data_IF_239452430765
#
_entry.id   IF_239452430765
#
_cell.length_a   1.000
_cell.length_b   1.000
_cell.length_c   1.000
_cell.angle_alpha   90.00
_cell.angle_beta   90.00
_cell.angle_gamma   90.00
#
_symmetry.space_group_name_H-M   'P 1'
#
loop_
_entity.id
_entity.type
_entity.pdbx_description
1 polymer ?
#
# COMPACT_ATOMS: atom_id res chain seq x y z
N UNK A 1 -10.62 22.04 5.44
CA UNK A 1 -10.86 21.70 7.13
C UNK A 1 -11.08 20.38 7.10
N UNK A 2 -11.81 19.59 6.49
CA UNK A 2 -12.15 18.14 6.65
C UNK A 2 -11.16 17.16 6.73
N UNK A 3 -10.19 17.70 5.37
CA UNK A 3 -9.42 16.85 4.61
C UNK A 3 -8.42 16.91 6.19
N UNK A 4 -7.60 18.11 7.04
CA UNK A 4 -7.10 18.21 8.25
C UNK A 4 -7.47 18.16 9.41
N UNK A 5 -8.70 17.93 9.69
CA UNK A 5 -9.47 17.37 10.82
C UNK A 5 -9.30 15.68 11.02
N UNK A 6 -9.57 14.85 9.87
CA UNK A 6 -9.63 13.58 9.33
C UNK A 6 -7.78 13.07 9.77
N UNK A 7 -6.99 13.63 9.42
CA UNK A 7 -5.27 13.43 9.34
C UNK A 7 -4.93 13.81 11.30
N UNK A 8 -5.37 15.02 11.47
CA UNK A 8 -5.09 15.05 13.03
C UNK A 8 -5.88 13.93 14.09
N UNK A 9 -7.30 13.36 13.94
CA UNK A 9 -7.83 12.42 13.93
C UNK A 9 -7.54 10.89 14.37
N UNK A 10 -6.54 10.96 12.92
CA UNK A 10 -6.32 9.58 12.95
C UNK A 10 -4.45 9.85 13.27
N UNK A 11 -4.00 10.79 13.36
CA UNK A 11 -2.50 10.66 14.31
C UNK A 11 -2.90 10.98 15.93
N UNK A 12 -3.76 11.22 15.98
CA UNK A 12 -4.05 10.93 17.66
C UNK A 12 -4.97 9.74 18.09
N UNK A 13 -5.07 9.01 17.27
CA UNK A 13 -5.94 7.41 17.93
C UNK A 13 -7.50 7.88 17.98
N UNK A 14 -7.53 9.23 17.38
CA UNK A 14 -9.21 9.10 17.51
C UNK A 14 -10.15 8.50 15.91
N UNK A 15 -10.29 7.73 15.88
CA UNK A 15 -10.63 7.10 14.59
C UNK A 15 -11.53 7.39 14.06
N UNK A 16 -12.24 7.28 15.18
CA UNK A 16 -14.19 7.49 15.54
C UNK A 16 -14.13 8.68 14.93
N UNK A 17 -13.73 9.57 15.21
CA UNK A 17 -14.00 10.87 14.77
C UNK A 17 -13.40 11.52 13.42
N UNK A 18 -12.28 10.38 12.89
CA UNK A 18 -11.82 10.77 11.79
C UNK A 18 -12.94 10.14 10.73
N UNK A 19 -13.39 9.00 11.08
CA UNK A 19 -14.61 8.35 10.40
C UNK A 19 -16.41 9.53 10.65
N UNK A 20 -16.05 10.08 11.26
CA UNK A 20 -17.56 10.89 11.60
C UNK A 20 -17.07 11.78 10.71
N UNK A 21 -16.08 12.55 10.76
CA UNK A 21 -15.57 13.74 9.49
C UNK A 21 -15.65 13.43 8.46
N UNK A 22 -15.54 11.99 7.87
CA UNK A 22 -15.00 11.49 6.81
C UNK A 22 -16.84 11.58 6.22
N UNK A 23 -17.21 10.77 6.41
CA UNK A 23 -18.96 10.63 6.55
C UNK A 23 -20.06 11.63 6.36
N UNK A 24 -19.47 12.67 6.73
CA UNK A 24 -20.76 13.99 7.10
C UNK A 24 -19.60 14.64 5.70
N UNK A 25 -18.92 14.46 5.30
CA UNK A 25 -18.53 14.96 3.99
C UNK A 25 -19.24 15.15 2.86
N UNK A 26 -19.96 15.81 1.88
CA UNK A 26 -21.07 15.73 1.02
C UNK A 26 -20.16 15.47 -0.01
N UNK A 27 -19.04 15.20 -0.41
CA UNK A 27 -17.96 15.07 -1.68
C UNK A 27 -16.84 14.56 -0.91
N UNK A 28 -16.37 13.56 -1.30
CA UNK A 28 -14.79 13.08 -1.18
C UNK A 28 -14.28 13.91 -2.51
N UNK A 29 -12.98 13.68 -1.93
CA UNK A 29 -11.69 13.97 -3.13
C UNK A 29 -10.47 13.50 -2.94
N UNK A 30 -9.42 13.36 -3.96
CA UNK A 30 -8.26 12.52 -3.61
C UNK A 30 -7.50 12.56 -1.91
N UNK A 31 -7.33 13.92 -1.90
CA UNK A 31 -6.90 13.97 -0.30
C UNK A 31 -7.88 13.39 1.09
N UNK A 32 -9.39 13.15 0.86
CA UNK A 32 -10.04 13.36 1.88
C UNK A 32 -9.87 11.28 1.91
N UNK A 33 -9.99 10.81 0.35
CA UNK A 33 -9.71 9.21 0.28
C UNK A 33 -8.23 8.92 1.24
N UNK A 34 -7.17 9.49 0.51
CA UNK A 34 -5.60 9.54 1.12
C UNK A 34 -5.70 9.27 2.30
N UNK A 35 -6.49 10.40 3.18
CA UNK A 35 -6.73 10.56 4.75
C UNK A 35 -7.17 9.73 5.38
N UNK A 36 -8.35 9.10 4.79
CA UNK A 36 -8.77 8.38 5.86
C UNK A 36 -8.39 6.69 5.26
N UNK A 37 -7.92 6.33 4.45
CA UNK A 37 -7.21 4.94 4.24
C UNK A 37 -6.13 4.91 5.26
N UNK A 38 -5.16 6.26 5.42
CA UNK A 38 -3.86 6.67 5.81
C UNK A 38 -4.19 6.15 7.47
N UNK A 39 -5.44 6.98 7.75
CA UNK A 39 -5.84 6.84 9.24
C UNK A 39 -6.42 5.33 9.54
N UNK A 40 -7.25 4.64 9.04
CA UNK A 40 -7.16 3.60 8.85
C UNK A 40 -6.15 2.30 9.42
N UNK A 41 -5.05 2.22 8.44
CA UNK A 41 -4.46 1.48 8.49
C UNK A 41 -3.23 1.76 9.76
N UNK A 42 -3.07 3.28 9.61
CA UNK A 42 -2.06 3.57 10.81
C UNK A 42 -2.79 3.10 12.56
N UNK A 43 -4.05 3.07 12.21
CA UNK A 43 -4.72 2.88 13.57
C UNK A 43 -5.00 0.73 13.69
N UNK A 44 -4.87 0.40 13.15
CA UNK A 44 -4.35 -1.36 12.87
C UNK A 44 -5.70 -1.80 12.06
N UNK A 45 -6.55 -0.71 11.53
CA UNK A 45 -7.89 -0.95 10.62
C UNK A 45 -7.56 -1.50 9.68
N UNK A 46 -6.48 -1.96 9.09
CA UNK A 46 -6.00 -1.83 7.91
C UNK A 46 -6.95 -3.33 6.88
N UNK A 47 -7.85 -3.71 7.57
CA UNK A 47 -8.60 -4.85 6.72
C UNK A 47 -9.95 -3.98 5.89
N UNK A 48 -10.00 -2.67 6.98
CA UNK A 48 -11.02 -2.04 6.34
C UNK A 48 -10.66 -0.65 5.17
N UNK A 49 -9.50 -0.11 5.43
CA UNK A 49 -8.37 0.15 4.46
C UNK A 49 -8.15 -0.14 3.44
N UNK A 50 -8.28 -1.84 3.52
CA UNK A 50 -8.36 -2.40 1.91
C UNK A 50 -9.66 -2.32 1.23
N UNK A 51 -10.54 -2.47 2.61
CA UNK A 51 -11.99 -2.50 2.05
C UNK A 51 -12.43 -0.82 0.80
N UNK A 52 -12.07 -0.04 1.06
CA UNK A 52 -12.02 1.65 0.97
C UNK A 52 -12.30 1.49 -1.07
N UNK A 53 -11.00 0.51 -1.10
CA UNK A 53 -10.86 0.53 -2.93
C UNK A 53 -12.03 0.55 -3.84
N UNK A 54 -12.48 -0.64 -3.52
CA UNK A 54 -14.14 -0.65 -4.32
C UNK A 54 -15.24 0.28 -4.17
N UNK A 55 -14.93 1.24 -2.95
CA UNK A 55 -15.97 2.11 -2.87
C UNK A 55 -15.60 3.63 -3.62
N UNK A 56 -13.74 3.94 -3.59
CA UNK A 56 -13.70 4.98 -4.04
C UNK A 56 -13.83 4.97 -5.86
N UNK A 57 -13.84 3.16 -6.46
CA UNK A 57 -14.47 3.48 -7.83
C UNK A 57 -15.81 3.74 -7.92
N UNK A 58 -16.67 3.38 -7.02
CA UNK A 58 -18.31 3.57 -7.14
C UNK A 58 -18.40 5.03 -6.48
N UNK A 59 -17.80 5.86 -6.12
CA UNK A 59 -17.42 7.13 -6.09
C UNK A 59 -16.52 8.64 -7.03
N UNK A 60 -16.56 7.62 -8.31
CA UNK A 60 -15.95 8.33 -9.33
C UNK A 60 -14.45 8.07 -9.41
N UNK A 61 -13.75 7.15 -8.84
CA UNK A 61 -12.10 6.90 -9.00
C UNK A 61 -11.55 8.11 -8.23
N UNK A 62 -11.45 8.55 -7.63
CA UNK A 62 -11.03 9.85 -7.24
C UNK A 62 -9.22 9.13 -6.35
N UNK A 63 -8.69 8.72 -6.69
CA UNK A 63 -7.68 8.08 -6.13
C UNK A 63 -6.31 8.86 -6.53
N UNK A 64 -5.40 8.75 -5.56
CA UNK A 64 -4.00 9.55 -6.47
C UNK A 64 -2.51 8.50 -5.78
N UNK A 65 -1.53 8.50 -6.32
CA UNK A 65 -0.70 8.16 -5.28
C UNK A 65 -0.31 7.24 -3.95
N UNK A 66 -1.04 8.29 -3.06
CA UNK A 66 -0.85 8.12 -1.81
C UNK A 66 -2.13 7.26 -1.49
N UNK A 67 -3.10 7.30 -2.22
CA UNK A 67 -4.18 6.54 -1.96
C UNK A 67 -3.78 4.75 -2.04
N UNK A 68 -3.62 4.91 -2.99
CA UNK A 68 -2.74 3.41 -3.83
C UNK A 68 -1.70 2.91 -2.76
N UNK A 69 -0.89 3.70 -2.28
CA UNK A 69 0.73 3.21 -1.38
C UNK A 69 -0.09 2.84 -0.23
N UNK A 70 -0.94 3.88 0.08
CA UNK A 70 -1.78 3.50 1.49
C UNK A 70 -2.39 2.21 1.22
N UNK A 71 -3.16 1.48 0.69
CA UNK A 71 -3.87 0.30 0.39
C UNK A 71 -3.10 -0.98 0.13
N UNK A 72 -1.68 -0.57 -0.83
CA UNK A 72 -0.93 -1.40 -0.73
C UNK A 72 -0.28 -1.85 0.37
N UNK A 73 0.19 -0.68 1.39
CA UNK A 73 0.90 -0.60 2.49
C UNK A 73 -0.32 -2.09 3.57
N UNK A 74 -1.26 -1.22 3.70
CA UNK A 74 -2.51 -2.43 4.52
C UNK A 74 -2.64 -3.33 4.05
N UNK A 75 -2.87 -4.10 2.66
CA UNK A 75 -2.21 -5.22 2.04
C UNK A 75 -0.95 -6.20 2.58
N UNK A 76 0.02 -5.40 2.35
CA UNK A 76 1.43 -5.92 2.69
C UNK A 76 1.21 -6.48 4.66
N UNK A 77 0.72 -5.28 5.11
CA UNK A 77 0.40 -5.81 6.29
C UNK A 77 -0.28 -6.93 7.39
N UNK A 78 -1.76 -7.17 6.69
CA UNK A 78 -2.67 -8.23 5.95
C UNK A 78 -1.87 -9.60 5.39
N UNK A 79 -0.70 -9.27 4.76
CA UNK A 79 -0.37 -10.78 3.55
C UNK A 79 -1.60 -11.31 2.31
N UNK A 80 -1.80 -9.94 2.07
CA UNK A 80 -3.29 -10.22 1.21
C UNK A 80 -2.62 -9.52 -0.35
N UNK A 81 -2.16 -10.86 -0.78
CA UNK A 81 -1.53 -10.96 -2.51
C UNK A 81 -2.49 -10.71 -2.96
N UNK A 82 -3.76 -11.56 -3.58
CA UNK A 82 -4.96 -10.86 -4.72
C UNK A 82 -5.22 -9.46 -4.74
N UNK A 83 -6.32 -8.65 -3.28
CA UNK A 83 -6.13 -7.46 -3.29
C UNK A 83 -4.62 -6.53 -3.90
N UNK A 84 -3.76 -6.82 -3.40
CA UNK A 84 -2.57 -6.28 -3.75
C UNK A 84 -2.21 -5.46 -5.18
N UNK A 85 -1.95 -7.01 -6.07
CA UNK A 85 -2.34 -7.30 -7.14
C UNK A 85 -3.46 -6.48 -7.99
N UNK A 86 -4.43 -6.85 -7.64
CA UNK A 86 -5.87 -6.09 -8.29
C UNK A 86 -5.45 -4.08 -8.03
N UNK A 87 -5.18 -4.32 -6.95
CA UNK A 87 -4.65 -2.40 -6.35
C UNK A 87 -3.62 -1.86 -7.82
N UNK A 88 -2.35 -3.30 -7.47
CA UNK A 88 -1.52 -2.40 -8.14
C UNK A 88 -1.84 -2.51 -10.01
N UNK A 89 -2.62 -3.30 -10.56
CA UNK A 89 -3.27 -3.29 -12.02
C UNK A 89 -3.88 -1.86 -12.58
N UNK A 90 -5.48 -2.03 -10.92
CA UNK A 90 -6.23 -0.43 -11.63
C UNK A 90 -5.18 0.12 -11.57
N UNK A 91 -4.23 0.22 -10.51
CA UNK A 91 -3.01 2.13 -10.68
C UNK A 91 -3.20 2.30 -11.74
N UNK A 92 -2.77 1.99 -12.97
CA UNK A 92 -2.40 1.81 -14.14
C UNK A 92 -3.57 1.98 -15.20
N UNK A 93 -4.09 1.00 -15.29
CA UNK A 93 -5.43 0.56 -15.98
C UNK A 93 -6.77 1.77 -15.98
N UNK A 94 -7.27 1.59 -14.68
CA UNK A 94 -8.70 2.31 -14.06
C UNK A 94 -8.28 3.73 -14.00
N UNK A 95 -7.00 4.22 -13.58
CA UNK A 95 -6.87 5.65 -12.59
C UNK A 95 -5.72 6.25 -13.29
N UNK A 96 -4.97 5.99 -14.40
CA UNK A 96 -3.83 6.52 -15.18
C UNK A 96 -3.18 7.20 -14.09
N UNK A 97 -2.61 6.23 -12.98
CA UNK A 97 -1.26 6.77 -12.27
C UNK A 97 -0.43 6.14 -12.34
N UNK A 98 0.37 6.73 -12.61
CA UNK A 98 1.93 5.98 -12.97
C UNK A 98 2.49 4.93 -11.87
N UNK A 99 3.23 3.61 -12.13
CA UNK A 99 4.07 2.89 -10.77
C UNK A 99 4.73 3.52 -10.87
N UNK A 100 5.24 4.00 -9.49
CA UNK A 100 6.60 4.26 -8.51
C UNK A 100 7.41 3.26 -7.83
N UNK A 101 8.23 3.50 -7.60
CA UNK A 101 9.03 3.09 -6.50
C UNK A 101 8.37 2.43 -5.55
N UNK A 102 7.60 2.97 -4.75
CA UNK A 102 6.86 2.97 -3.89
C UNK A 102 6.05 2.14 -3.63
N UNK A 103 5.06 1.88 -5.18
CA UNK A 103 4.25 0.74 -5.29
C UNK A 103 5.14 -0.89 -5.56
N UNK A 104 5.51 -0.52 -5.82
CA UNK A 104 6.87 -1.93 -6.19
C UNK A 104 7.65 -2.08 -4.42
N UNK A 105 7.70 -1.46 -4.10
CA UNK A 105 8.10 -1.92 -2.54
C UNK A 105 7.39 -2.06 -1.99
N UNK A 106 5.77 -1.35 -1.85
CA UNK A 106 4.92 -2.30 -0.73
C UNK A 106 5.02 -3.63 -1.78
N UNK A 107 4.86 -4.53 -2.66
CA UNK A 107 4.44 -5.32 -3.58
C UNK A 107 5.64 -6.01 -3.18
N UNK A 108 7.03 -6.22 -3.20
CA UNK A 108 8.10 -6.64 -2.65
C UNK A 108 8.00 -7.13 -1.31
N UNK A 109 7.21 -5.98 -0.16
CA UNK A 109 7.60 -5.94 1.14
C UNK A 109 6.45 -7.20 1.43
N UNK A 110 5.29 -7.27 0.60
CA UNK A 110 4.06 -8.11 1.09
C UNK A 110 4.47 -9.25 0.35
N UNK A 111 4.86 -9.77 -0.68
CA UNK A 111 5.67 -11.12 -1.02
C UNK A 111 6.61 -11.76 -0.32
N UNK A 112 7.25 -10.71 -0.10
CA UNK A 112 8.79 -11.07 0.70
C UNK A 112 7.85 -11.89 2.18
N UNK A 113 7.12 -10.79 2.87
CA UNK A 113 6.66 -11.74 4.29
C UNK A 113 5.78 -12.33 4.02
N UNK A 114 4.53 -12.98 2.81
CA UNK A 114 4.28 -13.94 2.30
C UNK A 114 4.83 -15.36 1.74
N UNK A 115 6.15 -15.04 1.96
CA UNK A 115 7.18 -16.27 1.47
C UNK A 115 7.05 -16.59 -0.15
N UNK A 116 6.51 -15.59 -1.36
CA UNK A 116 6.86 -15.52 -2.06
C UNK A 116 8.16 -14.77 -2.57
N UNK A 117 8.99 -15.69 -2.22
CA UNK A 117 10.36 -15.04 -2.26
C UNK A 117 10.86 -14.87 -3.95
N UNK A 118 10.69 -16.25 -4.67
CA UNK A 118 11.15 -15.92 -5.80
C UNK A 118 10.28 -14.86 -7.06
N UNK A 119 9.41 -14.98 -6.61
CA UNK A 119 8.33 -13.57 -6.77
C UNK A 119 8.90 -12.23 -6.45
N UNK A 120 8.79 -12.04 -5.65
CA UNK A 120 9.82 -10.69 -4.76
C UNK A 120 10.92 -10.37 -5.64
N UNK A 121 11.90 -11.62 -5.81
CA UNK A 121 13.03 -11.33 -6.07
C UNK A 121 12.94 -11.21 -8.25
N UNK A 122 11.99 -11.63 -8.97
CA UNK A 122 12.06 -11.63 -10.07
C UNK A 122 11.25 -10.17 -10.13
N UNK A 123 9.99 -9.11 -9.57
CA UNK A 123 9.66 -8.46 -9.14
C UNK A 123 11.11 -7.20 -9.25
N UNK A 124 11.97 -7.60 -8.15
CA UNK A 124 13.20 -6.56 -8.32
C UNK A 124 13.69 -6.34 -9.41
N UNK A 125 13.55 -7.48 -9.84
CA UNK A 125 14.94 -7.69 -11.00
C UNK A 125 14.01 -6.89 -12.66
N UNK A 126 12.41 -6.90 -12.58
CA UNK A 126 11.85 -6.11 -13.70
C UNK A 126 11.59 -5.13 -13.13
N UNK A 127 11.60 -4.45 -12.42
CA UNK A 127 11.59 -3.33 -11.80
C UNK A 127 11.99 -2.39 -12.78
N UNK A 128 11.22 -1.30 -13.27
CA UNK A 128 11.84 0.05 -14.39
C UNK A 128 12.86 0.94 -13.60
N UNK A 129 13.09 0.94 -12.03
CA UNK A 129 14.15 1.78 -11.23
C UNK A 129 14.98 0.70 -10.59
N UNK A 130 16.05 1.00 -10.10
CA UNK A 130 16.87 0.37 -9.54
C UNK A 130 16.28 0.55 -7.82
N UNK A 131 16.28 -0.21 -6.95
CA UNK A 131 15.76 -0.59 -6.14
C UNK A 131 16.35 0.56 -4.74
N UNK A 132 15.67 0.63 -3.63
CA UNK A 132 15.84 1.41 -3.07
C UNK A 132 16.57 0.62 -2.04
N UNK A 133 17.61 0.83 -1.19
CA UNK A 133 18.27 0.22 0.34
C UNK A 133 17.08 -0.32 1.12
N UNK A 134 15.86 0.15 1.31
CA UNK A 134 14.99 -1.01 2.05
C UNK A 134 13.85 -1.56 1.54
N UNK A 135 13.88 -1.60 0.35
CA UNK A 135 13.34 -2.65 -0.54
C UNK A 135 13.89 -3.47 -0.73
N UNK A 136 15.53 -3.61 -0.73
CA UNK A 136 16.34 -4.83 -0.63
C UNK A 136 16.35 -5.28 0.49
N UNK A 137 16.64 -4.36 1.67
CA UNK A 137 16.67 -4.97 3.02
C UNK A 137 15.29 -5.34 3.42
N UNK A 138 14.32 -5.15 3.32
CA UNK A 138 13.05 -6.17 3.55
C UNK A 138 13.06 -7.43 2.65
N UNK A 139 13.24 -7.30 1.54
CA UNK A 139 13.63 -8.86 0.74
C UNK A 139 14.79 -10.07 1.63
N UNK A 140 15.86 -8.70 2.05
CA UNK A 140 16.74 -9.88 2.53
C UNK A 140 16.15 -10.48 3.96
N UNK A 141 15.08 -9.40 4.76
CA UNK A 141 14.79 -9.51 6.06
C UNK A 141 13.74 -10.60 5.82
N UNK A 142 13.13 -11.34 5.07
CA UNK A 142 12.15 -11.82 4.64
C UNK A 142 12.81 -13.56 4.19
N UNK A 143 13.85 -13.32 3.33
CA UNK A 143 14.95 -14.74 2.92
C UNK A 143 15.43 -15.14 4.18
N UNK A 144 16.14 -14.60 5.29
CA UNK A 144 16.17 -14.80 6.47
C UNK A 144 15.34 -15.02 7.44
N UNK A 145 14.48 -14.81 7.41
CA UNK A 145 12.87 -15.31 8.12
C UNK A 145 12.61 -16.45 8.12
N UNK A 146 12.30 -16.60 6.62
CA UNK A 146 11.77 -18.00 5.78
C UNK A 146 13.14 -19.12 5.69
N UNK A 147 14.07 -19.18 6.03
CA UNK A 147 15.67 -19.81 5.80
C UNK A 147 15.89 -20.09 4.37
N UNK A 148 15.92 -18.99 3.62
CA UNK A 148 16.53 -19.02 2.34
C UNK A 148 17.58 -18.19 2.10
N UNK A 149 19.00 -18.57 2.21
CA UNK A 149 19.92 -18.57 2.39
C UNK A 149 20.38 -18.29 1.06
N UNK A 150 19.63 -18.32 0.00
CA UNK A 150 20.33 -18.19 -1.59
C UNK A 150 19.74 -17.23 -1.98
N UNK A 151 18.45 -16.51 -1.81
CA UNK A 151 17.62 -14.84 -2.10
C UNK A 151 17.40 -14.14 -1.75
N UNK A 152 18.72 -13.93 -0.70
CA UNK A 152 19.43 -12.76 -0.62
C UNK A 152 20.72 -12.43 -1.50
N UNK A 153 21.36 -13.41 -1.63
CA UNK A 153 22.26 -12.96 -3.00
C UNK A 153 22.33 -12.97 -4.40
N UNK A 154 20.70 -12.59 -4.77
CA UNK A 154 20.36 -12.67 -6.33
C UNK A 154 19.97 -10.60 -6.40
N UNK A 155 19.32 -10.86 -5.27
CA UNK A 155 18.67 -9.04 -5.36
C UNK A 155 20.14 -8.36 -5.04
N UNK A 156 20.95 -8.54 -4.67
CA UNK A 156 21.91 -7.50 -4.05
C UNK A 156 22.46 -7.57 -5.38
N UNK A 157 22.77 -8.16 -6.61
CA UNK A 157 23.84 -8.08 -7.91
C UNK A 157 23.50 -7.23 -8.54
N UNK A 158 22.21 -6.56 -8.72
CA UNK A 158 21.77 -5.55 -10.07
C UNK A 158 22.53 -4.34 -9.90
#
# INVERSE_FOLDING_TARGET
LANALIHMYGKCGSLDRAIAVFQKMWRHNEISWSSMISALDQNGESARAVAMLPIISLEGGLANEITFTAILTACSHLGMIEPAFQCFVSLGQDYGVEHRMEHYSCIVDLLGRSGWLPEAEELILAMPYEPDPMTVASLLGACKLQGDAQCGGRAVRR
#
